data_IF_520655859203
#
_entry.id   IF_520655859203
#
_cell.length_a   1.000
_cell.length_b   1.000
_cell.length_c   1.000
_cell.angle_alpha   90.00
_cell.angle_beta   90.00
_cell.angle_gamma   90.00
#
_symmetry.space_group_name_H-M   'P 1'
#
loop_
_entity.id
_entity.type
_entity.pdbx_description
1 polymer ?
#
# COMPACT_ATOMS: atom_id res chain seq x y z
N UNK A 1 -1.57 4.13 -20.68
CA UNK A 1 -1.02 3.62 -19.53
C UNK A 1 -0.88 5.11 -18.45
N UNK A 2 -1.67 5.09 -17.70
CA UNK A 2 -1.81 6.24 -17.24
C UNK A 2 -0.14 6.41 -16.14
N UNK A 3 0.62 7.63 -16.95
CA UNK A 3 1.68 8.05 -16.08
C UNK A 3 1.32 8.61 -14.79
N UNK A 4 2.08 7.83 -14.00
CA UNK A 4 2.14 8.08 -12.70
C UNK A 4 3.11 9.32 -12.55
N UNK A 5 2.09 10.54 -12.53
CA UNK A 5 2.63 11.77 -12.25
C UNK A 5 3.60 12.00 -11.14
N UNK A 6 4.54 12.25 -10.88
CA UNK A 6 5.55 12.38 -9.95
C UNK A 6 4.95 12.52 -8.85
N UNK A 7 4.06 11.86 -8.35
CA UNK A 7 3.45 12.01 -6.71
C UNK A 7 4.84 11.38 -5.93
N UNK A 8 5.32 12.24 -5.51
CA UNK A 8 6.17 12.55 -4.15
C UNK A 8 5.09 11.26 -3.18
N UNK A 9 5.07 9.61 -3.80
CA UNK A 9 4.28 8.87 -2.87
C UNK A 9 5.02 8.44 -1.35
N UNK A 10 4.55 9.42 -0.45
CA UNK A 10 4.87 9.38 0.59
C UNK A 10 3.57 8.15 1.35
N UNK A 11 4.75 6.66 1.10
CA UNK A 11 4.42 5.78 1.92
C UNK A 11 4.10 5.99 3.27
N UNK A 12 3.47 5.57 3.92
CA UNK A 12 3.16 5.32 5.37
C UNK A 12 2.77 4.01 5.91
N UNK A 13 3.16 2.96 6.36
CA UNK A 13 3.08 1.76 7.30
C UNK A 13 1.86 1.73 7.71
N UNK A 14 0.99 0.97 7.82
CA UNK A 14 -0.06 1.00 8.45
C UNK A 14 -0.04 -0.59 9.00
N UNK A 15 -0.13 -0.63 10.51
CA UNK A 15 -0.26 -1.92 10.82
C UNK A 15 -1.51 -2.21 11.85
N UNK A 16 -2.30 -3.08 11.77
CA UNK A 16 -3.58 -3.60 12.82
C UNK A 16 -2.88 -3.94 13.85
N UNK A 17 -3.06 -3.57 14.70
CA UNK A 17 -3.03 -3.86 16.24
C UNK A 17 -3.76 -5.27 16.35
N UNK A 18 -4.65 -5.38 16.40
CA UNK A 18 -6.01 -6.53 16.22
C UNK A 18 -5.66 -7.34 15.33
N UNK A 19 -5.61 -8.39 15.27
CA UNK A 19 -5.44 -9.84 14.63
C UNK A 19 -6.41 -9.90 13.32
N UNK A 20 -7.52 -9.35 13.60
CA UNK A 20 -9.02 -9.22 12.51
C UNK A 20 -8.73 -8.20 11.19
N UNK A 21 -7.95 -7.41 11.93
CA UNK A 21 -7.84 -6.17 10.29
C UNK A 21 -6.46 -6.87 9.28
N UNK A 22 -7.23 -8.07 8.21
CA UNK A 22 -6.15 -8.38 7.68
C UNK A 22 -6.30 -7.48 6.24
N UNK A 23 -4.81 -6.56 5.70
CA UNK A 23 -5.55 -5.77 4.79
C UNK A 23 -4.83 -6.78 3.12
N UNK A 24 -5.08 -6.36 2.14
CA UNK A 24 -5.16 -6.92 0.91
C UNK A 24 -4.71 -5.81 -0.06
N UNK A 25 -3.43 -5.99 -0.65
CA UNK A 25 -3.23 -5.11 -1.53
C UNK A 25 -4.39 -5.20 -2.91
N UNK A 26 -4.63 -3.92 -3.14
CA UNK A 26 -5.47 -3.69 -4.46
C UNK A 26 -4.93 -4.36 -5.64
N UNK A 27 -3.61 -3.74 -5.70
CA UNK A 27 -2.85 -4.06 -6.69
C UNK A 27 -2.63 -5.55 -6.98
N UNK A 28 -1.75 -6.11 -6.18
CA UNK A 28 -1.44 -7.67 -6.29
C UNK A 28 -2.02 -8.81 -5.98
N UNK A 29 -3.25 -8.26 -5.29
CA UNK A 29 -4.48 -9.08 -4.35
C UNK A 29 -3.57 -10.08 -3.52
N UNK A 30 -2.24 -10.36 -2.82
CA UNK A 30 -1.58 -10.89 -2.28
C UNK A 30 -1.89 -10.36 -1.13
N UNK A 31 -2.49 -12.12 -0.94
CA UNK A 31 -3.23 -12.87 0.45
C UNK A 31 -2.76 -11.53 2.16
N UNK A 32 -3.37 -11.72 3.16
CA UNK A 32 -4.12 -10.93 4.05
C UNK A 32 -2.50 -10.59 4.83
N UNK A 33 -1.77 -9.31 4.71
CA UNK A 33 -0.83 -8.92 5.14
C UNK A 33 -1.59 -8.28 6.45
N UNK A 34 -0.55 -8.38 7.45
CA UNK A 34 -0.98 -7.77 8.92
C UNK A 34 -0.80 -5.48 8.97
N UNK A 35 0.23 -5.57 8.01
CA UNK A 35 0.28 -4.47 7.68
C UNK A 35 0.59 -4.03 5.77
N UNK A 36 -0.07 -3.22 5.33
CA UNK A 36 -0.20 -2.18 4.22
C UNK A 36 0.50 -0.58 4.54
N UNK A 37 0.95 -0.92 2.95
CA UNK A 37 1.86 0.65 3.19
C UNK A 37 0.30 2.16 2.34
N UNK A 38 0.25 3.22 2.97
CA UNK A 38 -0.85 3.46 2.26
C UNK A 38 -0.17 5.06 2.18
N UNK A 39 -0.04 5.18 0.81
CA UNK A 39 0.14 6.59 0.44
C UNK A 39 -0.22 7.69 1.00
N UNK A 40 -0.14 8.73 1.62
CA UNK A 40 -0.73 9.66 2.59
C UNK A 40 -1.03 10.63 1.43
N UNK A 41 -0.53 11.25 0.49
CA UNK A 41 -0.75 11.58 -0.44
C UNK A 41 -2.42 11.35 -1.54
N UNK A 42 -2.12 9.68 -2.03
CA UNK A 42 -2.98 9.24 -3.15
C UNK A 42 -3.86 8.27 -2.24
N UNK A 43 -3.90 8.35 -0.98
CA UNK A 43 -4.44 6.80 -0.54
C UNK A 43 -4.47 5.58 -0.79
N UNK A 44 -3.54 5.56 -1.81
CA UNK A 44 -3.75 4.50 -1.96
C UNK A 44 -2.59 2.98 -1.63
N UNK A 45 -3.58 2.25 -1.14
CA UNK A 45 -2.80 1.14 -0.18
C UNK A 45 -2.40 0.13 -0.91
N UNK A 46 -1.29 -0.57 -0.76
CA UNK A 46 -0.40 -1.33 -1.44
C UNK A 46 0.50 -2.34 -0.45
N UNK A 47 0.74 -3.43 -0.79
CA UNK A 47 1.79 -4.23 -0.03
C UNK A 47 3.38 -3.65 -0.33
N UNK A 48 3.93 -3.83 0.67
CA UNK A 48 5.49 -3.75 0.37
C UNK A 48 6.35 -3.84 -0.68
N UNK A 49 5.98 -4.63 -1.34
CA UNK A 49 6.35 -5.11 -2.43
C UNK A 49 5.79 -4.42 -3.81
N UNK A 50 4.60 -3.82 -3.94
CA UNK A 50 3.94 -3.04 -4.85
C UNK A 50 4.32 -1.78 -4.52
N UNK A 51 4.61 -1.13 -3.27
CA UNK A 51 4.93 0.32 -2.66
C UNK A 51 6.38 0.38 -3.69
N UNK A 52 7.36 -0.44 -3.44
CA UNK A 52 8.87 -0.20 -3.61
C UNK A 52 8.65 -0.25 -5.09
N UNK A 53 7.90 -0.62 -6.11
CA UNK A 53 7.67 -0.95 -7.62
C UNK A 53 7.12 0.37 -7.86
N UNK A 54 6.38 1.32 -7.11
CA UNK A 54 5.99 2.78 -7.62
C UNK A 54 6.84 3.70 -6.24
N UNK A 55 7.62 3.19 -5.40
CA UNK A 55 8.50 4.63 -5.59
C UNK A 55 9.74 5.10 -6.04
#
# INVERSE_FOLDING_TARGET
>A
MAEPSICKHTFTIIKSSTTLLLWRCGQCQSGPHWYIYQCTLCSAKACKRCSEKRA
#
